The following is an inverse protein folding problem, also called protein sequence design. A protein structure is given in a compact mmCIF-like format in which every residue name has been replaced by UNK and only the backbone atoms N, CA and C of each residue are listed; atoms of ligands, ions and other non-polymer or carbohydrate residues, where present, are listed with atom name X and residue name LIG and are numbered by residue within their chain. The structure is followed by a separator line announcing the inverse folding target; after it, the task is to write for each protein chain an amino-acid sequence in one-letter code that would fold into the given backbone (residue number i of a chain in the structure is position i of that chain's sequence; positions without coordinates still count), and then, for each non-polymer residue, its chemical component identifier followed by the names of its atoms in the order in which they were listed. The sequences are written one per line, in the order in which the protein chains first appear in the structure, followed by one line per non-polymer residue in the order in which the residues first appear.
data_IF_921784555050
#
_entry.id   IF_921784555050
#
_cell.length_a   1.000
_cell.length_b   1.000
_cell.length_c   1.000
_cell.angle_alpha   90.00
_cell.angle_beta   90.00
_cell.angle_gamma   90.00
#
_symmetry.space_group_name_H-M   'P 1'
#
loop_
_entity.id
_entity.type
_entity.pdbx_description
1 polymer ?
#
# COMPACT_ATOMS: atom_id res chain seq x y z
N UNK A 1 12.37 2.12 -6.66
CA UNK A 1 13.75 2.68 -5.61
C UNK A 1 14.23 0.60 -4.98
N UNK A 2 13.27 0.71 -3.93
CA UNK A 2 13.47 -0.81 -3.57
C UNK A 2 14.54 -2.11 -4.06
N UNK A 3 13.52 -2.34 -5.74
CA UNK A 3 13.98 -3.46 -6.35
C UNK A 3 15.23 -2.82 -7.13
N UNK A 4 15.69 -1.72 -7.27
CA UNK A 4 17.25 -1.16 -7.89
C UNK A 4 18.29 -1.33 -6.51
N UNK A 5 17.56 -1.21 -5.68
CA UNK A 5 18.56 -1.38 -4.75
C UNK A 5 19.51 -2.75 -4.37
N UNK A 6 18.14 -3.83 -4.20
CA UNK A 6 18.68 -5.20 -4.09
C UNK A 6 19.41 -5.74 -5.43
N UNK A 7 18.69 -5.37 -6.53
CA UNK A 7 19.46 -5.81 -7.79
C UNK A 7 20.67 -4.99 -8.11
N UNK A 8 21.58 -4.21 -7.77
CA UNK A 8 22.83 -4.26 -7.42
C UNK A 8 23.46 -4.28 -6.17
N UNK A 9 22.91 -4.58 -4.91
CA UNK A 9 23.21 -5.42 -3.81
C UNK A 9 23.51 -6.69 -4.40
N UNK A 10 22.97 -7.54 -5.50
CA UNK A 10 22.82 -8.89 -5.85
C UNK A 10 23.97 -9.53 -7.16
N UNK A 11 24.22 -8.12 -8.12
CA UNK A 11 24.55 -8.18 -8.86
C UNK A 11 26.48 -8.04 -8.62
N UNK A 12 26.83 -7.18 -7.17
CA UNK A 12 28.13 -7.67 -6.88
C UNK A 12 28.52 -8.33 -6.16
N UNK A 13 27.45 -10.03 -5.56
CA UNK A 13 27.62 -10.53 -4.61
C UNK A 13 28.20 -11.90 -5.52
N UNK A 14 29.18 -11.92 -5.66
CA UNK A 14 30.16 -12.75 -6.43
C UNK A 14 30.32 -14.09 -5.60
N UNK A 15 29.68 -14.46 -4.80
CA UNK A 15 29.77 -15.96 -4.19
C UNK A 15 28.58 -16.47 -4.54
N UNK A 16 28.53 -17.88 -3.93
CA UNK A 16 27.87 -18.94 -4.34
C UNK A 16 27.29 -19.27 -3.15
N UNK A 17 25.77 -19.83 -3.24
CA UNK A 17 24.87 -20.51 -2.37
C UNK A 17 25.27 -22.06 -2.24
N UNK A 18 25.14 -22.63 -1.30
CA UNK A 18 25.10 -24.19 -1.01
C UNK A 18 24.35 -24.86 -2.02
N UNK A 19 24.22 -25.61 -2.89
CA UNK A 19 23.12 -26.03 -4.15
C UNK A 19 22.36 -27.18 -3.16
N UNK A 20 22.38 -27.98 -1.85
CA UNK A 20 21.24 -28.55 -1.34
C UNK A 20 20.23 -27.17 -0.43
N UNK A 21 20.81 -26.50 0.04
CA UNK A 21 20.08 -25.30 1.01
C UNK A 21 18.84 -24.24 -0.26
N UNK A 22 19.65 -23.80 -1.98
CA UNK A 22 18.60 -23.50 -2.83
C UNK A 22 17.53 -24.32 -2.95
N UNK A 23 18.10 -25.59 -3.49
CA UNK A 23 16.92 -26.73 -3.85
C UNK A 23 15.76 -26.71 -2.93
N UNK A 24 16.28 -26.61 -1.29
CA UNK A 24 15.82 -26.88 -0.38
C UNK A 24 14.12 -26.12 -0.08
N UNK A 25 15.08 -24.99 -0.70
CA UNK A 25 13.82 -23.68 -0.39
C UNK A 25 12.94 -23.60 -1.43
N UNK A 26 13.91 -23.50 -2.89
CA UNK A 26 12.96 -23.50 -4.18
C UNK A 26 11.54 -24.70 -3.77
N UNK A 27 11.80 -25.37 -3.34
CA UNK A 27 10.66 -26.73 -3.05
C UNK A 27 9.47 -26.23 -2.52
N UNK A 28 10.17 -25.70 -1.13
CA UNK A 28 9.43 -24.83 -0.24
C UNK A 28 8.44 -24.44 -1.10
N UNK A 29 8.77 -23.56 -1.51
CA UNK A 29 8.27 -21.52 -2.09
C UNK A 29 7.56 -22.44 -3.41
N UNK A 30 7.73 -23.79 -3.72
CA UNK A 30 6.57 -23.95 -4.94
C UNK A 30 6.03 -24.84 -4.26
N UNK A 31 6.00 -25.52 -3.26
CA UNK A 31 4.41 -25.78 -2.86
C UNK A 31 3.98 -24.82 -1.86
N UNK A 32 4.50 -24.36 -1.48
CA UNK A 32 3.66 -22.83 -0.48
C UNK A 32 2.74 -22.57 -1.75
N UNK A 33 3.30 -22.05 -3.07
CA UNK A 33 2.66 -21.50 -4.02
C UNK A 33 1.65 -22.58 -4.63
N UNK A 34 1.63 -23.96 -4.66
CA UNK A 34 0.62 -24.68 -5.07
C UNK A 34 -0.15 -24.32 -4.08
N UNK A 35 -0.19 -24.79 -2.52
CA UNK A 35 -1.16 -24.76 -1.62
C UNK A 35 -1.98 -23.24 -1.59
N UNK A 36 -1.46 -22.50 -2.15
CA UNK A 36 -2.22 -20.55 -2.27
C UNK A 36 -3.19 -20.84 -3.38
N UNK A 37 -2.62 -21.57 -4.95
CA UNK A 37 -3.26 -21.48 -6.38
C UNK A 37 -4.67 -22.66 -5.52
N UNK A 38 -4.32 -23.74 -4.83
CA UNK A 38 -5.47 -24.31 -3.96
C UNK A 38 -6.46 -24.09 -2.96
N UNK A 39 -5.89 -23.25 -2.05
CA UNK A 39 -6.92 -22.14 -1.46
C UNK A 39 -7.49 -21.29 -2.29
N UNK A 40 -7.22 -20.67 -3.05
CA UNK A 40 -7.69 -19.98 -4.03
C UNK A 40 -9.09 -20.50 -4.95
N UNK A 41 -8.74 -21.59 -5.15
CA UNK A 41 -9.72 -22.45 -5.82
C UNK A 41 -9.72 -22.44 -7.57
N UNK A 42 -8.11 -22.13 -7.95
CA UNK A 42 -7.63 -22.67 -9.14
C UNK A 42 -8.14 -23.75 -9.58
N UNK A 43 -8.77 -24.52 -10.54
CA UNK A 43 -8.71 -25.71 -11.51
C UNK A 43 -7.47 -26.04 -11.62
N UNK A 44 -7.32 -27.52 -11.66
CA UNK A 44 -6.02 -28.51 -11.84
C UNK A 44 -5.44 -28.24 -12.92
N UNK A 45 -5.77 -27.96 -13.82
CA UNK A 45 -5.17 -27.70 -15.37
C UNK A 45 -4.67 -26.30 -15.02
N UNK A 46 -5.11 -25.28 -14.46
CA UNK A 46 -4.72 -23.88 -14.70
C UNK A 46 -3.11 -23.83 -13.29
N UNK A 47 -3.26 -24.37 -12.69
CA UNK A 47 -2.53 -25.05 -11.46
C UNK A 47 -0.90 -25.46 -12.15
N UNK A 48 -1.18 -26.46 -12.61
CA UNK A 48 -0.38 -27.39 -14.06
C UNK A 48 0.22 -26.03 -14.65
N UNK A 49 -0.63 -25.64 -15.66
CA UNK A 49 0.12 -24.52 -16.58
C UNK A 49 1.29 -23.08 -15.42
N UNK A 50 0.79 -22.96 -14.39
CA UNK A 50 1.42 -21.99 -13.45
C UNK A 50 2.53 -22.62 -12.79
N UNK A 51 2.47 -24.00 -12.57
CA UNK A 51 3.47 -24.09 -11.37
C UNK A 51 4.93 -24.66 -12.85
N UNK A 52 4.51 -24.99 -14.39
CA UNK A 52 5.31 -25.34 -15.25
C UNK A 52 6.40 -23.77 -15.53
N UNK A 53 5.17 -22.73 -15.12
CA UNK A 53 6.10 -21.74 -15.60
C UNK A 53 6.88 -20.95 -14.37
N UNK A 54 6.35 -20.89 -13.04
CA UNK A 54 7.07 -20.87 -12.07
C UNK A 54 8.07 -21.34 -12.23
N UNK A 55 8.43 -23.04 -12.03
CA UNK A 55 9.50 -23.80 -12.28
C UNK A 55 11.03 -23.11 -13.12
N UNK A 56 10.42 -22.43 -14.32
CA UNK A 56 11.78 -22.01 -14.77
C UNK A 56 12.54 -21.02 -14.43
N UNK A 57 11.42 -20.48 -13.40
CA UNK A 57 12.71 -19.11 -13.21
C UNK A 57 12.82 -19.08 -11.55
N UNK A 58 12.05 -20.31 -10.93
CA UNK A 58 12.41 -20.59 -9.60
C UNK A 58 13.17 -20.35 -8.68
N UNK A 59 14.23 -21.27 -9.34
CA UNK A 59 15.50 -21.16 -9.06
C UNK A 59 16.15 -19.73 -9.14
N UNK A 60 16.18 -19.37 -10.03
CA UNK A 60 17.13 -17.71 -10.03
C UNK A 60 16.52 -17.25 -9.01
N UNK A 61 14.97 -17.05 -8.93
CA UNK A 61 14.39 -16.19 -8.12
C UNK A 61 14.58 -16.58 -6.73
N UNK A 62 14.79 -17.67 -6.17
CA UNK A 62 15.00 -17.84 -4.92
C UNK A 62 16.60 -17.97 -4.86
N UNK A 63 17.27 -18.29 -5.42
CA UNK A 63 18.94 -17.92 -5.28
C UNK A 63 18.90 -16.50 -5.05
N UNK A 64 18.30 -15.30 -5.94
CA UNK A 64 18.55 -13.68 -5.83
C UNK A 64 17.81 -13.50 -4.64
N UNK A 65 16.76 -13.87 -4.03
CA UNK A 65 15.87 -13.50 -2.70
C UNK A 65 16.50 -14.51 -1.33
N UNK A 66 17.93 -15.57 -1.91
CA UNK A 66 18.41 -15.87 -0.56
C UNK A 66 19.83 -14.67 -0.39
N UNK A 67 20.20 -14.63 -1.67
CA UNK A 67 21.66 -14.04 -1.55
C UNK A 67 21.13 -12.50 -0.85
N UNK A 68 20.09 -11.66 -1.42
CA UNK A 68 19.53 -10.21 -0.42
C UNK A 68 19.54 -10.53 0.75
N UNK A 69 18.96 -11.66 1.13
CA UNK A 69 18.60 -12.15 2.99
C UNK A 69 19.63 -12.16 3.48
N UNK A 70 20.95 -13.12 2.68
CA UNK A 70 22.07 -12.94 3.68
C UNK A 70 22.91 -11.53 3.62
N UNK A 71 22.90 -10.40 2.54
CA UNK A 71 23.45 -9.39 2.36
C UNK A 71 22.54 -8.07 3.48
N UNK A 72 21.08 -8.03 3.36
CA UNK A 72 20.58 -7.54 4.49
C UNK A 72 21.35 -8.05 5.64
N UNK A 73 20.92 -8.98 6.47
CA UNK A 73 21.22 -9.88 7.29
C UNK A 73 22.68 -8.90 8.02
N UNK A 74 23.40 -9.43 7.15
CA UNK A 74 25.07 -8.92 7.59
C UNK A 74 25.31 -8.00 7.50
N UNK A 75 24.43 -6.54 6.92
CA UNK A 75 24.46 -5.02 6.86
C UNK A 75 23.71 -4.76 8.24
N UNK A 76 22.74 -5.48 8.82
CA UNK A 76 22.01 -5.01 9.96
C UNK A 76 22.75 -5.46 10.73
N UNK A 77 23.53 -6.89 10.84
CA UNK A 77 24.75 -7.18 11.84
C UNK A 77 25.53 -5.98 12.31
N UNK A 78 26.30 -5.47 11.11
CA UNK A 78 27.09 -4.87 10.90
C UNK A 78 26.90 -3.09 11.44
N UNK A 79 25.61 -3.25 11.68
CA UNK A 79 25.29 -1.82 12.34
C UNK A 79 24.61 -1.67 13.66
N UNK A 80 24.18 -3.30 14.05
CA UNK A 80 23.73 -3.39 15.61
C UNK A 80 22.13 -3.16 15.40
N UNK A 81 21.43 -3.39 13.88
CA UNK A 81 20.09 -3.32 14.35
C UNK A 81 19.48 -4.43 14.95
N UNK A 82 18.49 -3.82 15.65
CA UNK A 82 17.40 -4.42 16.53
C UNK A 82 16.17 -4.43 16.47
N UNK A 83 14.94 -5.14 16.34
CA UNK A 83 13.92 -4.63 16.07
C UNK A 83 12.96 -4.35 17.40
N UNK A 84 12.72 -3.20 17.76
CA UNK A 84 12.14 -2.29 18.79
C UNK A 84 11.12 -3.06 19.04
N UNK A 85 10.54 -3.46 20.62
CA UNK A 85 9.00 -3.53 20.55
C UNK A 85 7.73 -2.80 20.72
N UNK A 86 7.98 -1.17 20.27
CA UNK A 86 7.38 -0.64 19.65
C UNK A 86 7.38 -0.68 17.76
N UNK A 87 8.26 -0.95 17.11
CA UNK A 87 8.53 -1.21 15.92
C UNK A 87 7.88 -2.23 15.58
N UNK A 88 7.71 -4.33 16.29
CA UNK A 88 7.04 -5.17 16.46
C UNK A 88 5.23 -4.71 16.81
N UNK A 89 5.18 -3.65 17.60
CA UNK A 89 3.62 -3.33 17.64
C UNK A 89 3.00 -2.95 16.42
N UNK A 90 3.81 -1.73 16.07
CA UNK A 90 3.55 -1.11 14.59
C UNK A 90 3.10 -1.71 13.47
N UNK A 91 4.30 -3.07 13.17
CA UNK A 91 3.84 -3.64 12.39
C UNK A 91 2.73 -5.13 12.28
N UNK A 92 2.24 -5.07 14.09
CA UNK A 92 1.35 -5.79 13.88
C UNK A 92 0.18 -5.06 13.79
N UNK A 93 0.21 -3.66 14.27
CA UNK A 93 -1.32 -3.01 13.85
C UNK A 93 -1.52 -2.24 12.19
N UNK A 94 -0.40 -2.43 11.69
CA UNK A 94 -0.13 -2.71 9.90
C UNK A 94 -1.03 -3.38 9.25
N UNK A 95 -0.33 -4.99 9.56
CA UNK A 95 -0.99 -6.34 9.29
C UNK A 95 -2.30 -6.13 9.47
N UNK A 96 -2.29 -6.29 10.76
CA UNK A 96 -4.16 -6.01 11.52
C UNK A 96 -5.20 -4.67 10.51
N UNK A 97 -4.45 -3.83 10.74
CA UNK A 97 -5.38 -3.33 9.14
C UNK A 97 -5.20 -3.56 7.48
N UNK A 98 -4.59 -4.27 7.12
CA UNK A 98 -4.78 -4.98 5.86
C UNK A 98 -5.60 -6.17 6.17
N UNK A 99 -5.54 -6.90 6.80
CA UNK A 99 -6.01 -7.96 7.43
C UNK A 99 -7.92 -7.73 7.93
N UNK A 100 -7.90 -7.30 8.03
CA UNK A 100 -9.18 -5.70 8.73
C UNK A 100 -9.79 -7.35 10.07
N UNK A 101 -8.94 -7.17 11.02
CA UNK A 101 -8.94 -7.96 12.12
C UNK A 101 -8.23 -7.26 12.99
N UNK A 102 -8.32 -7.85 14.44
CA UNK A 102 -7.93 -7.16 15.78
C UNK A 102 -6.18 -7.41 15.77
N UNK A 103 -5.82 -6.36 16.04
CA UNK A 103 -3.98 -6.37 16.42
C UNK A 103 -3.71 -7.79 17.61
N UNK A 104 -4.57 -8.28 19.04
CA UNK A 104 -4.40 -8.82 19.80
C UNK A 104 -4.63 -10.13 19.30
N UNK A 105 -5.58 -10.57 18.31
CA UNK A 105 -6.09 -11.69 17.28
C UNK A 105 -4.47 -12.11 16.58
N UNK A 106 -3.86 -10.88 15.49
CA UNK A 106 -2.54 -10.66 14.72
C UNK A 106 -1.48 -11.65 15.77
N UNK A 107 -1.28 -10.75 17.42
CA UNK A 107 -0.27 -11.47 17.99
C UNK A 107 -0.21 -13.11 18.50
N UNK A 108 -1.69 -12.55 18.40
CA UNK A 108 -2.13 -14.47 18.97
C UNK A 108 -1.85 -15.13 18.39
N UNK A 109 -1.89 -15.01 17.09
CA UNK A 109 -2.00 -15.83 15.84
C UNK A 109 -0.48 -16.24 15.33
N UNK A 110 0.50 -15.11 15.15
CA UNK A 110 2.06 -14.70 14.89
C UNK A 110 2.43 -15.88 16.31
N UNK A 111 2.22 -15.34 17.41
CA UNK A 111 2.92 -16.46 18.60
C UNK A 111 2.47 -17.80 18.90
N UNK A 112 1.25 -18.31 18.61
CA UNK A 112 0.63 -19.80 18.16
C UNK A 112 1.13 -20.28 17.09
N UNK A 113 2.23 -19.69 15.76
CA UNK A 113 2.58 -20.05 14.69
C UNK A 113 4.30 -20.48 14.94
N UNK A 114 4.72 -19.24 16.33
CA UNK A 114 6.10 -19.33 15.99
C UNK A 114 6.62 -18.00 15.14
N UNK A 115 6.11 -17.43 14.29
CA UNK A 115 6.04 -16.70 12.86
C UNK A 115 6.92 -15.23 13.72
N UNK A 116 6.78 -14.89 14.93
CA UNK A 116 7.43 -13.81 15.86
C UNK A 116 8.76 -13.60 16.05
N UNK A 117 9.75 -14.48 15.39
CA UNK A 117 11.10 -13.95 14.83
C UNK A 117 11.43 -13.75 13.62
N UNK A 118 10.36 -14.36 12.20
CA UNK A 118 10.56 -13.76 11.24
C UNK A 118 9.77 -12.74 11.54
N UNK A 119 8.61 -12.24 11.97
CA UNK A 119 8.58 -10.73 11.87
C UNK A 119 9.57 -9.89 12.16
N UNK A 120 10.24 -10.14 13.25
CA UNK A 120 11.18 -9.31 13.82
C UNK A 120 12.77 -8.80 12.61
N UNK A 121 12.75 -10.11 11.78
CA UNK A 121 13.74 -10.51 11.20
C UNK A 121 13.10 -9.47 9.67
N UNK A 122 11.80 -9.55 9.00
CA UNK A 122 11.28 -8.99 8.16
C UNK A 122 11.70 -7.12 8.91
N UNK A 123 11.42 -7.27 9.68
CA UNK A 123 11.49 -5.72 10.32
C UNK A 123 12.39 -4.90 9.95
N UNK A 124 13.86 -5.88 10.57
CA UNK A 124 15.38 -5.60 10.61
C UNK A 124 15.58 -5.23 8.92
N UNK A 125 15.34 -6.07 8.24
CA UNK A 125 15.67 -6.22 6.67
C UNK A 125 14.91 -5.17 6.14
N UNK A 126 13.92 -4.49 6.59
CA UNK A 126 13.38 -2.94 5.85
C UNK A 126 13.81 -1.89 6.63
N UNK A 127 14.03 -1.87 7.68
CA UNK A 127 15.67 -1.06 8.30
C UNK A 127 16.73 -0.90 8.09
N UNK A 128 17.31 -2.10 7.42
CA UNK A 128 18.60 -2.14 7.20
C UNK A 128 18.33 -1.51 5.59
N UNK A 129 17.86 -1.77 4.77
CA UNK A 129 16.79 -0.55 3.05
C UNK A 129 16.90 0.50 3.49
N UNK A 130 16.23 0.88 4.83
CA UNK A 130 16.23 2.19 5.07
C UNK A 130 17.32 3.21 4.64
N UNK A 131 18.34 2.76 5.77
CA UNK A 131 19.64 2.82 5.77
C UNK A 131 20.52 3.12 4.42
N UNK A 132 20.23 1.99 3.72
CA UNK A 132 21.27 1.55 2.68
C UNK A 132 20.63 3.05 1.59
N UNK A 133 19.05 3.37 1.94
CA UNK A 133 18.44 4.29 0.93
C UNK A 133 18.92 5.91 1.74
N UNK A 134 19.01 5.97 2.83
CA UNK A 134 19.87 7.20 3.38
C UNK A 134 20.91 7.49 3.06
N UNK A 135 21.48 6.53 2.76
CA UNK A 135 23.23 7.14 2.49
C UNK A 135 23.57 6.76 0.85
N UNK A 136 22.69 6.18 0.34
CA UNK A 136 22.65 6.50 -1.46
C UNK A 136 22.62 7.41 -2.29
N UNK A 137 23.02 7.12 -3.49
CA UNK A 137 23.03 8.73 -4.04
C UNK A 137 22.53 8.39 -5.48
N UNK A 138 20.47 9.17 -5.54
CA UNK A 138 19.94 8.50 -6.05
C UNK A 138 20.32 9.82 -7.72
N UNK A 139 19.90 9.59 -8.83
CA UNK A 139 20.19 10.56 -9.80
C UNK A 139 18.94 9.75 -10.39
N UNK A 140 17.79 11.08 -9.77
CA UNK A 140 16.24 11.25 -10.68
C UNK A 140 16.44 11.32 -12.28
N UNK A 141 16.11 10.59 -13.18
CA UNK A 141 15.92 10.37 -14.66
C UNK A 141 14.56 10.73 -14.87
N UNK A 142 14.48 11.64 -15.80
CA UNK A 142 13.00 11.90 -16.70
C UNK A 142 12.57 10.74 -16.98
N UNK A 143 11.20 10.15 -17.25
CA UNK A 143 10.57 9.22 -17.63
C UNK A 143 10.82 9.39 -19.22
N UNK A 144 11.45 8.34 -19.92
CA UNK A 144 11.51 8.17 -21.17
C UNK A 144 10.18 8.35 -21.99
N UNK A 145 9.93 9.02 -22.93
CA UNK A 145 8.59 9.32 -23.56
C UNK A 145 8.49 7.99 -24.26
N UNK A 146 7.15 7.73 -23.94
CA UNK A 146 6.40 6.59 -24.19
C UNK A 146 6.51 6.16 -26.16
N UNK A 147 7.03 5.18 -26.50
CA UNK A 147 7.07 4.76 -28.08
C UNK A 147 5.49 4.80 -28.28
N UNK A 148 4.87 4.96 -28.01
CA UNK A 148 3.46 4.52 -28.30
C UNK A 148 2.44 5.97 -28.43
N UNK A 149 3.47 7.06 -28.15
CA UNK A 149 2.56 8.69 -28.67
C UNK A 149 1.47 8.68 -29.86
N UNK A 150 2.31 7.75 -30.85
CA UNK A 150 1.84 7.45 -32.06
C UNK A 150 0.72 6.91 -32.19
N UNK A 151 -0.20 6.09 -30.90
CA UNK A 151 -1.03 4.96 -31.70
C UNK A 151 -2.47 5.53 -31.26
N UNK A 152 -2.64 5.83 -32.43
CA UNK A 152 -4.05 6.60 -32.93
C UNK A 152 -5.23 5.67 -32.88
N UNK A 153 -6.50 5.24 -32.36
CA UNK A 153 -7.53 4.63 -32.27
C UNK A 153 -8.59 4.79 -33.91
N UNK A 154 -8.15 3.74 -34.50
CA UNK A 154 -8.35 3.61 -35.95
C UNK A 154 -10.57 3.40 -35.36
N UNK A 155 -11.00 4.54 -36.01
CA UNK A 155 -11.84 4.42 -36.36
C UNK A 155 -12.76 3.42 -37.10
N UNK A 156 -12.26 2.75 -37.92
CA UNK A 156 -12.19 1.16 -38.75
C UNK A 156 -12.65 -0.01 -38.04
N UNK A 157 -14.00 -0.15 -38.27
CA UNK A 157 -14.85 -1.31 -37.83
C UNK A 157 -13.78 -2.50 -38.52
N UNK A 158 -13.27 -3.35 -37.64
CA UNK A 158 -13.00 -4.60 -38.39
C UNK A 158 -13.49 -5.86 -38.87
N UNK A 159 -14.76 -5.35 -38.28
CA UNK A 159 -15.87 -6.57 -38.97
C UNK A 159 -16.43 -6.04 -40.20
N UNK A 160 -16.20 -5.34 -40.80
CA UNK A 160 -17.21 -5.09 -42.17
C UNK A 160 -18.14 -4.65 -42.24
N UNK A 161 -18.89 -4.43 -41.10
CA UNK A 161 -19.60 -3.70 -40.09
C UNK A 161 -19.66 -2.44 -39.93
N UNK A 162 -20.20 -0.99 -41.12
CA UNK A 162 -19.70 0.56 -40.06
C UNK A 162 -21.01 0.52 -39.41
N UNK A 163 -20.46 0.59 -38.43
CA UNK A 163 -21.28 1.62 -37.43
C UNK A 163 -22.17 2.44 -37.43
N UNK A 164 -23.56 2.07 -37.50
CA UNK A 164 -24.54 3.04 -38.50
C UNK A 164 -23.85 4.40 -37.74
N UNK A 165 -24.47 5.58 -38.04
CA UNK A 165 -23.71 6.74 -37.42
C UNK A 165 -25.00 7.34 -36.45
N UNK A 166 -25.01 7.42 -35.42
CA UNK A 166 -25.74 8.18 -34.78
C UNK A 166 -26.15 9.47 -35.10
N UNK A 167 -27.24 9.29 -35.12
CA UNK A 167 -27.54 11.10 -35.58
C UNK A 167 -26.96 12.27 -34.95
N UNK A 168 -26.00 12.77 -35.15
CA UNK A 168 -26.02 14.12 -34.60
C UNK A 168 -27.00 15.17 -34.07
N UNK A 169 -27.06 15.35 -33.04
CA UNK A 169 -28.01 16.31 -32.14
C UNK A 169 -27.63 17.47 -33.35
N UNK A 170 -28.66 18.41 -33.56
CA UNK A 170 -28.43 19.68 -34.25
C UNK A 170 -27.80 20.69 -33.51
N UNK A 171 -26.29 21.08 -33.64
CA UNK A 171 -25.71 22.13 -33.46
C UNK A 171 -26.07 23.49 -34.68
N UNK A 172 -27.34 23.94 -33.85
CA UNK A 172 -27.45 25.49 -34.90
C UNK A 172 -26.81 26.31 -33.79
N UNK A 173 -25.99 27.20 -34.39
CA UNK A 173 -25.23 28.42 -33.60
C UNK A 173 -26.22 29.18 -33.91
N UNK A 174 -26.71 30.33 -32.70
CA UNK A 174 -27.41 31.20 -32.54
C UNK A 174 -26.28 31.91 -31.70
N UNK A 175 -25.89 33.45 -32.58
CA UNK A 175 -25.14 34.54 -32.00
C UNK A 175 -26.04 35.57 -31.76
N UNK A 176 -25.44 36.50 -30.74
CA UNK A 176 -25.90 37.60 -30.14
C UNK A 176 -27.62 37.77 -29.23
N UNK A 177 -27.92 37.83 -28.14
CA UNK A 177 -27.33 39.46 -27.56
C UNK A 177 -27.55 39.79 -26.15
N UNK A 178 -26.15 39.74 -25.95
CA UNK A 178 -26.07 40.50 -24.32
C UNK A 178 -26.52 41.56 -23.29
N UNK A 179 -27.73 41.99 -22.76
CA UNK A 179 -28.02 43.29 -22.17
C UNK A 179 -28.74 42.99 -21.40
N UNK A 180 -28.17 42.55 -19.78
CA UNK A 180 -28.51 44.08 -18.88
C UNK A 180 -30.05 43.56 -18.29
N UNK A 181 -30.46 43.66 -17.09
CA UNK A 181 -31.13 44.23 -15.81
C UNK A 181 -30.76 44.01 -14.54
N UNK A 182 -29.95 44.15 -13.81
CA UNK A 182 -30.06 43.82 -12.77
C UNK A 182 -31.02 45.31 -11.72
N UNK A 183 -31.78 45.10 -10.89
CA UNK A 183 -31.75 45.79 -9.65
C UNK A 183 -33.35 46.69 -9.62
N UNK A 184 -33.99 46.43 -8.48
CA UNK A 184 -34.99 47.31 -7.78
C UNK A 184 -36.58 47.36 -8.34
N UNK A 185 -37.05 46.57 -7.09
CA UNK A 185 -38.02 46.99 -6.30
C UNK A 185 -37.70 46.79 -5.19
N UNK A 186 -36.90 47.76 -4.31
CA UNK A 186 -36.98 47.44 -2.29
C UNK A 186 -37.68 48.29 -2.30
N UNK A 187 -38.37 48.32 -0.79
CA UNK A 187 -39.14 49.03 0.29
C UNK A 187 -40.22 47.94 0.74
N UNK A 188 -40.54 48.32 2.02
CA UNK A 188 -39.68 48.81 3.37
C UNK A 188 -40.52 48.48 4.67
N UNK A 189 -40.52 48.23 5.60
CA UNK A 189 -39.48 49.17 6.46
C UNK A 189 -39.16 48.76 7.47
N UNK A 190 -38.02 48.73 8.45
CA UNK A 190 -37.84 48.95 9.84
C UNK A 190 -38.12 47.85 10.86
N UNK A 191 -37.59 47.93 12.01
CA UNK A 191 -36.56 48.80 12.90
C UNK A 191 -35.85 47.66 13.65
N UNK A 192 -34.38 48.10 13.73
CA UNK A 192 -33.68 47.27 15.22
C UNK A 192 -33.46 48.22 16.39
N UNK A 193 -32.92 48.17 17.27
CA UNK A 193 -32.37 47.24 17.95
C UNK A 193 -32.22 47.37 19.18
N UNK A 194 -31.77 46.45 20.34
CA UNK A 194 -31.05 46.73 21.96
C UNK A 194 -30.50 45.64 22.18
N UNK A 195 -29.06 45.73 22.40
CA UNK A 195 -28.16 45.33 23.33
C UNK A 195 -28.51 45.04 24.45
N UNK A 196 -28.66 43.91 25.37
CA UNK A 196 -28.29 43.87 27.03
C UNK A 196 -27.94 42.54 27.32
N UNK A 197 -26.63 41.96 27.81
CA UNK A 197 -26.04 41.51 29.02
C UNK A 197 -27.06 42.15 30.13
N UNK A 198 -27.37 40.95 31.20
CA UNK A 198 -26.85 41.18 32.32
C UNK A 198 -27.36 39.40 32.89
N UNK A 199 -26.01 38.61 34.14
CA UNK A 199 -26.36 37.90 34.70
C UNK A 199 -27.17 37.60 36.16
N UNK A 200 -27.10 36.56 37.00
CA UNK A 200 -27.20 36.36 37.97
C UNK A 200 -28.45 35.58 38.32
N UNK A 201 -27.86 34.11 38.42
CA UNK A 201 -28.39 33.59 39.85
C UNK A 201 -29.71 33.11 40.22
N UNK A 202 -30.13 32.16 41.12
CA UNK A 202 -29.27 30.91 42.05
C UNK A 202 -30.72 29.82 41.68
N UNK A 203 -30.16 29.02 42.34
CA UNK A 203 -30.05 28.32 43.46
C UNK A 203 -29.87 26.89 43.38
N UNK A 204 -28.70 26.33 43.71
CA UNK A 204 -28.17 25.51 45.26
C UNK A 204 -29.34 24.49 45.15
N UNK A 205 -28.73 23.64 45.57
CA UNK A 205 -29.28 22.58 46.93
C UNK A 205 -28.51 21.25 46.30
N UNK A 206 -26.96 21.44 46.33
CA UNK A 206 -26.57 21.08 48.04
C UNK A 206 -27.53 19.42 48.45
N UNK A 207 -26.15 18.53 48.28
CA UNK A 207 -25.93 17.73 49.34
C UNK A 207 -24.52 17.13 48.98
N UNK A 208 -23.80 17.55 49.19
CA UNK A 208 -22.18 16.72 50.01
C UNK A 208 -22.87 15.78 50.99
N UNK A 209 -21.49 14.56 50.92
CA UNK A 209 -20.71 14.36 51.81
C UNK A 209 -20.61 12.78 51.46
N UNK A 210 -20.08 12.17 51.41
CA UNK A 210 -18.11 11.61 52.17
C UNK A 210 -17.27 10.82 51.38
N UNK A 211 -16.41 11.59 51.65
CA UNK A 211 -14.80 10.16 51.74
C UNK A 211 -14.30 8.97 51.51
N UNK A 212 -13.98 9.27 50.46
CA UNK A 212 -12.59 8.18 50.18
C UNK A 212 -11.33 8.28 51.33
N UNK A 213 -10.11 7.58 51.62
CA UNK A 213 -9.76 6.34 51.03
C UNK A 213 -9.29 5.55 52.37
N UNK A 214 -9.03 4.32 51.92
CA UNK A 214 -7.58 3.76 52.50
C UNK A 214 -7.51 2.47 53.70
N UNK A 215 -7.59 1.15 53.57
CA UNK A 215 -6.66 0.21 53.76
C UNK A 215 -5.89 -0.54 53.41
#
# INVERSE_FOLDING_TARGET
TRGQITELLTAEANWELPPQLLRRQSQRELQRSILELQASGFPDEEIRRHINRLQQNLLGSTEKALKEHFILERIAEQNDLEATPEDIEREILIIAMQQQTSPRRIRAQLEKRGDMDALRNQIIERQAIELITEEANFTETDLPADENEDTFALSGAISGVQPGSRPADEDKPETEEVATEAEAVAEANEEAPADDSPAEEVAEDADTEEEAPEA
#
